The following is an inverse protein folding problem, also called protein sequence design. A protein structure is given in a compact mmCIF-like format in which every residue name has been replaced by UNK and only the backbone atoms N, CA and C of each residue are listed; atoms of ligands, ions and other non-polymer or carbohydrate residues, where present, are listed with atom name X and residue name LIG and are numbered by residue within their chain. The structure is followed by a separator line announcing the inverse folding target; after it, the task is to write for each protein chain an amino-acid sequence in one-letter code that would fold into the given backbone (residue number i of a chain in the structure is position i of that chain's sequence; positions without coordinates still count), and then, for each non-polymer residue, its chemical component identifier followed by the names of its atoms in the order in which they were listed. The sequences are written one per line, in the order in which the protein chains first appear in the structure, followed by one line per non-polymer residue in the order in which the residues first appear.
data_IF_810858709422
#
_entry.id   IF_810858709422
#
_cell.length_a   1.000
_cell.length_b   1.000
_cell.length_c   1.000
_cell.angle_alpha   90.00
_cell.angle_beta   90.00
_cell.angle_gamma   90.00
#
_symmetry.space_group_name_H-M   'P 1'
#
loop_
_entity.id
_entity.type
_entity.pdbx_description
1 polymer ?
#
# COMPACT_ATOMS: atom_id res chain seq x y z
N UNK A 1 20.93 7.32 -30.16
CA UNK A 1 20.57 8.78 -30.53
C UNK A 1 21.30 8.14 -32.10
N UNK A 2 21.60 9.29 -32.60
CA UNK A 2 21.89 9.01 -33.96
C UNK A 2 23.08 8.24 -34.53
N UNK A 3 23.87 8.02 -33.04
CA UNK A 3 25.03 7.17 -32.90
C UNK A 3 24.59 5.74 -32.61
N UNK A 4 23.64 5.34 -32.68
CA UNK A 4 22.93 4.05 -32.45
C UNK A 4 22.77 4.08 -30.70
N UNK A 5 23.35 4.80 -29.84
CA UNK A 5 23.28 4.70 -28.11
C UNK A 5 22.29 4.70 -27.52
N UNK A 6 21.91 4.02 -27.09
CA UNK A 6 20.50 3.52 -26.38
C UNK A 6 20.54 4.27 -25.01
N UNK A 7 19.29 4.80 -24.84
CA UNK A 7 18.96 5.73 -23.35
C UNK A 7 18.98 4.05 -22.13
N UNK A 8 19.53 4.86 -20.95
CA UNK A 8 19.27 3.80 -19.98
C UNK A 8 17.82 4.38 -19.06
N UNK A 9 17.48 5.56 -18.56
CA UNK A 9 16.71 5.96 -17.96
C UNK A 9 15.83 6.81 -18.66
N UNK A 10 14.46 6.72 -18.35
CA UNK A 10 13.31 8.02 -19.00
C UNK A 10 13.11 8.86 -17.88
N UNK A 11 13.01 10.23 -18.09
CA UNK A 11 12.45 10.59 -16.42
C UNK A 11 10.70 11.31 -17.49
N UNK A 12 10.18 11.52 -16.57
CA UNK A 12 8.85 12.20 -16.45
C UNK A 12 9.14 13.94 -16.60
N UNK A 13 9.24 14.99 -17.49
CA UNK A 13 9.37 16.13 -17.56
C UNK A 13 9.09 17.37 -16.76
N UNK A 14 7.71 16.54 -16.09
CA UNK A 14 6.81 17.49 -15.54
C UNK A 14 6.83 18.01 -14.11
N UNK A 15 8.01 17.01 -13.62
CA UNK A 15 8.31 16.65 -12.11
C UNK A 15 9.32 18.29 -11.71
N UNK A 16 10.27 18.57 -12.96
CA UNK A 16 11.02 19.62 -12.91
C UNK A 16 10.28 20.85 -12.80
N UNK A 17 9.57 21.49 -13.56
CA UNK A 17 8.47 22.85 -13.29
C UNK A 17 7.75 23.05 -12.38
N UNK A 18 7.45 21.50 -11.94
CA UNK A 18 6.52 21.74 -10.38
C UNK A 18 6.97 21.71 -9.16
N UNK A 19 8.63 21.20 -9.39
CA UNK A 19 9.38 21.35 -7.78
C UNK A 19 10.46 22.64 -8.22
N UNK A 20 10.61 23.22 -9.30
CA UNK A 20 11.42 23.92 -8.88
C UNK A 20 13.31 23.23 -9.11
N UNK A 21 13.38 22.23 -9.17
CA UNK A 21 14.45 21.52 -9.25
C UNK A 21 15.64 21.32 -10.78
N UNK A 22 15.69 22.43 -11.07
CA UNK A 22 16.78 23.41 -12.26
C UNK A 22 18.06 22.76 -11.56
N UNK A 23 18.41 22.52 -10.89
CA UNK A 23 19.92 21.86 -10.67
C UNK A 23 20.06 20.07 -11.24
N UNK A 24 18.60 19.66 -11.71
CA UNK A 24 18.44 18.50 -11.93
C UNK A 24 18.64 18.42 -13.64
N UNK A 25 18.60 19.63 -14.23
CA UNK A 25 18.94 19.96 -15.45
C UNK A 25 20.56 20.47 -15.62
N UNK A 26 20.85 21.16 -14.79
CA UNK A 26 22.16 21.41 -14.79
C UNK A 26 23.31 20.32 -14.75
N UNK A 27 23.13 19.67 -13.84
CA UNK A 27 23.52 18.42 -13.75
C UNK A 27 23.89 17.30 -15.01
N UNK A 28 22.85 17.27 -15.08
CA UNK A 28 22.13 16.18 -16.82
C UNK A 28 23.11 17.22 -17.82
N UNK A 29 23.08 18.54 -17.87
CA UNK A 29 23.96 18.97 -19.20
C UNK A 29 25.39 18.68 -18.48
N UNK A 30 25.82 19.28 -17.47
CA UNK A 30 27.40 19.29 -17.33
C UNK A 30 27.82 18.03 -17.01
N UNK A 31 26.91 17.28 -17.16
CA UNK A 31 27.37 15.25 -17.05
C UNK A 31 27.75 14.95 -18.41
N UNK A 32 26.80 15.40 -19.12
CA UNK A 32 26.76 15.17 -20.84
C UNK A 32 28.41 15.99 -21.43
N UNK A 33 29.04 16.87 -20.92
CA UNK A 33 30.16 17.37 -21.43
C UNK A 33 31.43 16.41 -20.97
N UNK A 34 30.85 15.98 -19.94
CA UNK A 34 31.85 15.79 -18.40
C UNK A 34 32.41 13.76 -19.49
N UNK A 35 31.60 13.48 -19.73
CA UNK A 35 32.01 12.27 -20.51
C UNK A 35 32.65 12.53 -21.83
N UNK A 36 31.79 13.29 -22.48
CA UNK A 36 32.26 13.46 -23.57
C UNK A 36 33.47 14.01 -24.04
N UNK A 37 33.95 15.17 -22.60
CA UNK A 37 35.39 15.66 -22.93
C UNK A 37 36.11 14.47 -21.26
N UNK A 38 36.33 13.43 -21.14
CA UNK A 38 36.65 12.35 -20.19
C UNK A 38 36.97 13.25 -19.20
N UNK A 39 36.38 14.23 -18.70
CA UNK A 39 36.83 15.45 -17.70
C UNK A 39 35.69 15.13 -16.11
N UNK A 40 36.56 15.44 -14.69
CA UNK A 40 35.69 15.66 -14.10
C UNK A 40 35.30 16.98 -13.15
N UNK A 41 34.10 17.31 -12.95
CA UNK A 41 33.63 18.66 -12.41
C UNK A 41 33.46 18.65 -11.18
N UNK A 42 33.95 19.79 -10.32
CA UNK A 42 33.73 20.01 -9.07
C UNK A 42 33.41 21.35 -8.91
N UNK A 43 31.80 21.18 -8.32
CA UNK A 43 31.10 22.58 -8.29
C UNK A 43 30.78 22.73 -6.68
N UNK A 44 31.17 23.40 -6.14
CA UNK A 44 30.52 23.52 -4.47
C UNK A 44 29.42 24.38 -4.39
N UNK A 45 29.31 23.55 -3.48
CA UNK A 45 27.36 24.06 -2.76
C UNK A 45 26.86 25.34 -3.39
N UNK A 46 27.58 26.00 -2.98
CA UNK A 46 27.05 27.90 -3.48
C UNK A 46 28.50 28.68 -4.71
N UNK A 47 28.87 28.01 -5.14
CA UNK A 47 29.71 27.71 -6.36
C UNK A 47 29.40 27.21 -7.51
N UNK A 48 27.91 27.09 -7.74
CA UNK A 48 27.28 26.46 -8.83
C UNK A 48 27.61 27.24 -10.19
N UNK A 49 27.97 26.54 -11.42
CA UNK A 49 28.21 27.13 -12.78
C UNK A 49 27.45 27.87 -13.18
N UNK A 50 27.62 28.83 -13.84
CA UNK A 50 26.99 29.58 -14.74
C UNK A 50 26.16 29.04 -16.12
N UNK A 51 24.91 29.45 -16.30
CA UNK A 51 24.75 28.94 -17.85
C UNK A 51 25.44 29.32 -18.92
N UNK A 52 26.32 30.22 -18.99
CA UNK A 52 27.26 30.86 -19.77
C UNK A 52 28.58 29.49 -19.69
N UNK A 53 28.96 29.17 -18.74
CA UNK A 53 30.29 28.20 -18.42
C UNK A 53 29.88 27.05 -18.84
N UNK A 54 28.35 26.42 -18.76
CA UNK A 54 27.67 25.18 -19.40
C UNK A 54 27.83 24.78 -21.23
N UNK A 55 27.39 26.19 -21.08
CA UNK A 55 26.96 26.23 -23.09
C UNK A 55 28.66 26.16 -23.61
N UNK A 56 29.19 26.84 -22.80
CA UNK A 56 30.82 26.78 -23.71
C UNK A 56 31.51 25.63 -23.09
N UNK A 57 31.15 24.87 -22.30
CA UNK A 57 31.62 23.61 -22.09
C UNK A 57 30.93 22.36 -23.04
N UNK A 58 29.95 22.55 -23.12
CA UNK A 58 28.61 21.50 -24.13
C UNK A 58 29.50 22.14 -26.16
N UNK A 59 29.95 23.36 -25.94
CA UNK A 59 30.81 23.60 -27.14
C UNK A 59 31.75 23.16 -27.65
N UNK A 60 32.34 23.31 -26.28
CA UNK A 60 34.25 22.36 -26.03
C UNK A 60 33.71 21.20 -26.83
N UNK A 61 33.04 20.10 -25.89
CA UNK A 61 32.57 18.94 -26.35
C UNK A 61 32.16 18.63 -27.51
N UNK A 62 31.82 19.64 -28.02
CA UNK A 62 31.12 19.28 -29.34
C UNK A 62 29.82 18.84 -29.74
N UNK A 63 28.83 18.88 -28.56
CA UNK A 63 27.12 18.69 -28.18
C UNK A 63 26.24 20.26 -28.12
N UNK A 64 24.97 19.73 -28.09
CA UNK A 64 24.46 21.23 -28.41
C UNK A 64 24.15 21.89 -27.29
N UNK A 65 24.15 23.25 -26.99
CA UNK A 65 24.11 23.97 -26.38
C UNK A 65 23.04 23.82 -25.14
N UNK A 66 22.08 23.53 -25.45
CA UNK A 66 20.57 23.52 -25.02
C UNK A 66 20.83 21.79 -24.54
N UNK A 67 21.34 20.94 -24.92
CA UNK A 67 21.49 19.26 -24.28
C UNK A 67 19.95 18.46 -24.86
N UNK A 68 19.56 19.23 -25.99
CA UNK A 68 18.78 18.26 -26.63
C UNK A 68 19.22 17.55 -27.82
N UNK A 69 18.89 16.43 -28.11
CA UNK A 69 19.17 15.81 -28.84
C UNK A 69 18.20 15.14 -30.19
N UNK A 70 17.80 14.61 -30.96
CA UNK A 70 17.48 14.10 -32.04
C UNK A 70 17.28 12.72 -31.60
N UNK A 71 15.96 12.38 -31.08
CA UNK A 71 15.92 10.79 -30.55
C UNK A 71 15.31 10.13 -31.71
N UNK A 72 15.35 8.76 -31.88
CA UNK A 72 14.42 7.71 -32.81
C UNK A 72 13.93 6.84 -31.93
N UNK A 73 12.42 6.58 -32.26
CA UNK A 73 11.46 5.65 -31.64
C UNK A 73 12.05 3.92 -31.66
N UNK A 74 12.84 3.89 -30.91
CA UNK A 74 13.72 2.14 -30.71
C UNK A 74 12.81 0.80 -31.75
N UNK A 75 11.58 1.19 -31.60
CA UNK A 75 10.28 0.04 -32.45
C UNK A 75 9.89 0.37 -33.50
N UNK A 76 9.75 1.70 -33.93
CA UNK A 76 9.56 2.45 -35.51
C UNK A 76 10.63 2.54 -36.21
N UNK A 77 11.53 3.81 -35.64
CA UNK A 77 12.55 4.14 -35.90
C UNK A 77 12.61 5.56 -36.41
N UNK A 78 11.38 6.01 -36.57
CA UNK A 78 10.92 7.21 -36.71
C UNK A 78 11.20 8.49 -35.51
N UNK A 79 11.96 9.46 -36.32
CA UNK A 79 12.11 10.13 -35.24
C UNK A 79 11.40 11.34 -34.02
N UNK A 80 11.68 11.13 -33.07
CA UNK A 80 10.49 12.16 -32.56
C UNK A 80 10.34 14.02 -33.09
N UNK A 81 9.41 14.07 -32.91
CA UNK A 81 8.86 15.57 -33.42
C UNK A 81 9.78 16.55 -33.39
N UNK A 82 9.74 16.54 -31.74
CA UNK A 82 10.81 17.66 -30.41
C UNK A 82 11.66 17.11 -30.57
N UNK A 83 13.03 17.85 -30.39
CA UNK A 83 14.63 17.46 -29.71
C UNK A 83 14.22 16.96 -28.31
N UNK A 84 14.78 16.54 -27.85
CA UNK A 84 15.00 15.71 -26.62
C UNK A 84 15.95 16.40 -25.66
N UNK A 85 15.48 16.61 -24.40
CA UNK A 85 16.39 16.87 -23.31
C UNK A 85 17.21 15.43 -23.22
N UNK A 86 18.54 15.50 -23.19
CA UNK A 86 19.17 14.45 -23.12
C UNK A 86 20.54 14.79 -21.95
N UNK A 87 21.36 13.55 -21.14
CA UNK A 87 22.29 13.88 -20.47
C UNK A 87 22.74 12.54 -19.24
N UNK A 88 23.79 13.22 -19.09
CA UNK A 88 23.94 12.28 -17.73
C UNK A 88 24.32 12.53 -16.47
N UNK A 89 23.03 12.05 -15.41
CA UNK A 89 22.86 12.28 -13.78
C UNK A 89 23.37 11.17 -13.26
N UNK A 90 23.57 11.96 -11.90
CA UNK A 90 24.10 10.51 -11.17
C UNK A 90 22.31 10.40 -10.16
N UNK A 91 22.47 8.87 -10.43
CA UNK A 91 21.18 7.85 -9.59
C UNK A 91 21.89 7.36 -8.35
N UNK A 92 21.13 7.17 -7.01
CA UNK A 92 21.41 6.42 -6.24
C UNK A 92 19.99 5.78 -5.89
N UNK A 93 20.33 4.16 -5.59
CA UNK A 93 19.24 2.91 -5.09
C UNK A 93 19.40 2.71 -3.58
N UNK A 94 17.96 3.41 -3.79
CA UNK A 94 17.64 3.57 -2.00
C UNK A 94 16.82 1.95 -1.67
N UNK A 95 17.84 1.83 -0.34
CA UNK A 95 17.00 0.74 0.15
C UNK A 95 15.20 0.26 -0.07
N UNK A 96 14.50 0.88 -0.24
CA UNK A 96 12.99 0.43 -0.09
C UNK A 96 12.62 -0.65 -1.47
N UNK A 97 13.07 -1.89 -1.13
CA UNK A 97 12.86 -2.80 -2.06
C UNK A 97 11.56 -3.14 -2.05
N UNK A 98 10.98 -3.74 -3.09
CA UNK A 98 9.73 -4.18 -2.97
C UNK A 98 9.27 -5.79 -2.02
N UNK A 99 10.65 -6.43 -2.85
CA UNK A 99 10.34 -7.32 -2.23
C UNK A 99 10.21 -7.92 -0.34
N UNK A 100 10.74 -6.68 -0.32
CA UNK A 100 10.37 -6.32 1.64
C UNK A 100 9.33 -6.25 1.85
N UNK A 101 8.67 -5.35 1.21
CA UNK A 101 7.10 -4.93 1.04
C UNK A 101 6.00 -6.13 0.65
N UNK A 102 6.44 -6.93 -0.36
CA UNK A 102 5.54 -7.87 -0.56
C UNK A 102 4.85 -8.64 0.30
N UNK A 103 3.34 -9.04 0.84
CA UNK A 103 3.03 -9.52 2.00
C UNK A 103 1.45 -9.72 1.85
N UNK A 104 0.96 -11.20 1.31
CA UNK A 104 0.21 -11.78 1.11
C UNK A 104 -0.64 -12.94 2.36
N UNK A 105 -2.13 -12.62 3.31
CA UNK A 105 -2.60 -13.61 3.97
C UNK A 105 -4.25 -14.15 3.81
N UNK A 106 -4.24 -15.52 3.74
CA UNK A 106 -5.26 -16.07 3.26
C UNK A 106 -6.12 -16.78 4.75
N UNK A 107 -5.25 -17.62 5.32
CA UNK A 107 -5.59 -17.61 6.73
C UNK A 107 -4.21 -17.79 7.66
N UNK A 108 -4.41 -17.82 8.70
CA UNK A 108 -3.26 -17.93 9.77
C UNK A 108 -3.13 -17.81 11.12
N UNK A 109 -2.22 -17.62 11.65
CA UNK A 109 -2.12 -17.54 13.42
C UNK A 109 -3.09 -16.11 13.62
N UNK A 110 -4.31 -16.46 15.10
CA UNK A 110 -5.07 -15.51 15.70
C UNK A 110 -4.83 -15.39 17.11
N UNK A 111 -5.37 -14.53 18.20
CA UNK A 111 -4.93 -13.76 18.80
C UNK A 111 -5.95 -14.76 19.96
N UNK A 112 -5.12 -15.42 20.98
CA UNK A 112 -5.96 -16.23 22.18
C UNK A 112 -7.05 -15.43 22.24
N UNK A 113 -6.78 -13.90 23.01
CA UNK A 113 -8.18 -13.18 23.89
C UNK A 113 -8.92 -12.97 22.97
N UNK A 114 -9.14 -12.17 21.80
CA UNK A 114 -9.58 -11.40 20.88
C UNK A 114 -10.20 -12.39 19.39
N UNK A 115 -9.47 -13.70 19.64
CA UNK A 115 -9.88 -14.70 18.30
C UNK A 115 -9.68 -13.80 16.61
N UNK A 116 -8.80 -12.28 17.14
CA UNK A 116 -8.57 -11.68 15.81
C UNK A 116 -7.09 -12.26 15.17
N UNK A 117 -7.14 -11.81 13.59
CA UNK A 117 -5.86 -12.29 13.19
C UNK A 117 -4.51 -11.47 13.78
N UNK A 118 -3.68 -12.01 14.08
CA UNK A 118 -1.84 -11.63 14.45
C UNK A 118 -2.10 -10.18 13.53
N UNK A 119 -0.95 -9.30 13.69
CA UNK A 119 -0.06 -8.17 12.93
C UNK A 119 0.78 -8.48 12.65
N UNK A 120 1.06 -7.61 11.41
CA UNK A 120 2.28 -7.73 10.71
C UNK A 120 2.63 -8.96 10.09
N UNK A 121 3.92 -8.81 8.97
CA UNK A 121 4.41 -9.68 7.78
C UNK A 121 5.51 -10.69 8.96
N UNK A 122 5.87 -9.76 9.87
CA UNK A 122 7.09 -11.64 10.46
C UNK A 122 6.05 -12.67 11.24
N UNK A 123 5.07 -12.40 11.83
CA UNK A 123 3.75 -13.06 12.31
C UNK A 123 3.09 -13.63 11.33
N UNK A 124 2.82 -13.49 10.18
CA UNK A 124 2.09 -13.99 8.81
C UNK A 124 0.74 -13.21 9.42
N UNK A 125 0.45 -11.87 9.48
CA UNK A 125 -0.27 -11.22 10.20
C UNK A 125 -1.82 -10.88 9.11
N UNK A 126 -2.52 -9.92 9.65
CA UNK A 126 -3.61 -9.72 8.64
C UNK A 126 -3.01 -8.25 8.69
N UNK A 127 -3.96 -7.69 7.46
CA UNK A 127 -3.84 -6.07 7.40
C UNK A 127 -5.19 -5.64 8.28
N UNK A 128 -5.14 -4.31 9.04
CA UNK A 128 -5.47 -3.85 9.68
C UNK A 128 -6.81 -2.83 8.99
N UNK A 129 -8.50 -3.35 9.33
CA UNK A 129 -9.23 -2.96 8.65
C UNK A 129 -9.62 -1.75 9.67
N UNK A 130 -9.26 -0.17 9.59
CA UNK A 130 -9.17 0.69 10.77
C UNK A 130 -11.10 1.32 10.40
N UNK A 131 -11.03 2.45 11.90
CA UNK A 131 -12.18 2.98 11.89
C UNK A 131 -12.40 4.08 10.41
N UNK A 132 -11.55 4.66 9.53
CA UNK A 132 -11.19 4.64 8.48
C UNK A 132 -11.98 4.43 7.57
N UNK A 133 -11.90 3.28 7.11
CA UNK A 133 -12.09 2.54 6.36
C UNK A 133 -13.19 1.50 6.59
N UNK A 134 -13.72 1.24 7.67
CA UNK A 134 -15.28 1.34 7.89
C UNK A 134 -16.13 2.49 7.27
N UNK A 135 -15.65 3.84 7.79
CA UNK A 135 -16.56 4.97 7.69
C UNK A 135 -16.65 5.25 6.00
N UNK A 136 -16.04 4.96 5.05
CA UNK A 136 -15.41 4.74 3.47
C UNK A 136 -16.91 3.73 3.19
N UNK A 137 -16.85 2.70 4.11
CA UNK A 137 -17.97 1.40 3.51
C UNK A 137 -19.14 1.80 3.72
N UNK A 138 -19.21 2.48 4.95
CA UNK A 138 -20.39 3.18 5.69
C UNK A 138 -20.65 3.73 4.49
N UNK A 139 -20.51 4.86 3.81
CA UNK A 139 -20.24 5.71 3.20
C UNK A 139 -21.02 5.76 2.03
N UNK A 140 -20.08 4.28 1.59
CA UNK A 140 -20.42 3.63 -0.19
C UNK A 140 -22.11 2.95 0.27
N UNK A 141 -22.42 2.53 1.40
CA UNK A 141 -23.13 1.90 1.75
C UNK A 141 -23.35 0.31 1.48
N UNK A 142 -22.14 -0.12 1.77
CA UNK A 142 -21.62 -1.57 1.51
C UNK A 142 -21.67 -1.97 2.90
N UNK A 143 -23.06 -2.66 3.06
CA UNK A 143 -23.36 -3.16 4.18
C UNK A 143 -22.96 -4.12 4.39
N UNK A 144 -23.43 -5.42 3.39
CA UNK A 144 -23.10 -6.65 3.38
C UNK A 144 -21.82 -7.02 3.60
N UNK A 145 -20.59 -6.02 2.66
CA UNK A 145 -18.73 -6.77 2.61
C UNK A 145 -18.72 -5.65 3.96
N UNK A 146 -19.24 -4.84 4.57
CA UNK A 146 -18.62 -4.52 5.53
C UNK A 146 -18.80 -5.27 6.91
N UNK A 147 -20.54 -6.24 6.86
CA UNK A 147 -20.78 -7.30 7.86
C UNK A 147 -19.62 -8.66 7.63
N UNK A 148 -19.19 -8.96 6.65
CA UNK A 148 -18.65 -9.95 5.96
C UNK A 148 -17.17 -9.55 6.98
N UNK A 149 -16.33 -8.54 6.43
CA UNK A 149 -15.26 -7.72 6.96
C UNK A 149 -15.68 -8.07 8.33
N UNK A 150 -16.54 -7.20 9.25
CA UNK A 150 -15.94 -7.36 10.68
C UNK A 150 -16.76 -8.53 11.22
N UNK A 151 -17.08 -9.16 10.79
CA UNK A 151 -17.43 -11.10 11.43
C UNK A 151 -16.71 -11.93 10.58
N UNK A 152 -16.87 -12.52 9.73
CA UNK A 152 -16.27 -14.15 9.44
C UNK A 152 -14.96 -13.85 8.34
N UNK A 153 -14.40 -12.49 8.12
CA UNK A 153 -12.80 -12.52 7.88
C UNK A 153 -12.52 -11.77 9.72
N UNK A 154 -12.71 -11.65 10.35
CA UNK A 154 -11.94 -11.19 11.88
C UNK A 154 -12.04 -12.67 12.66
N UNK A 155 -13.17 -12.27 13.77
CA UNK A 155 -13.34 -12.93 14.95
C UNK A 155 -14.71 -14.03 14.76
N UNK A 156 -14.97 -14.06 14.24
CA UNK A 156 -16.54 -15.28 14.04
C UNK A 156 -15.64 -16.63 13.47
N UNK A 157 -15.82 -17.39 15.18
CA UNK A 157 -15.02 -18.84 15.07
C UNK A 157 -15.55 -19.86 14.25
N UNK A 158 -17.03 -19.83 14.15
CA UNK A 158 -17.69 -20.60 13.93
C UNK A 158 -17.81 -20.33 12.36
N UNK A 159 -18.11 -19.29 11.79
CA UNK A 159 -18.39 -18.56 10.89
C UNK A 159 -16.99 -18.68 9.60
N UNK A 160 -15.78 -17.96 10.25
CA UNK A 160 -15.32 -18.97 9.49
C UNK A 160 -15.08 -20.28 9.26
N UNK A 161 -14.82 -21.27 10.22
CA UNK A 161 -14.93 -22.44 9.46
C UNK A 161 -16.05 -22.87 8.76
N UNK A 162 -16.92 -22.52 8.86
CA UNK A 162 -18.09 -22.78 7.97
C UNK A 162 -18.06 -22.11 6.62
N UNK A 163 -17.50 -20.66 6.73
CA UNK A 163 -17.98 -20.39 5.28
C UNK A 163 -16.29 -20.80 4.35
N UNK A 164 -15.09 -21.32 5.33
CA UNK A 164 -13.84 -21.12 4.37
C UNK A 164 -14.49 -23.21 3.58
N UNK A 165 -15.36 -24.14 4.68
CA UNK A 165 -15.51 -25.22 3.84
C UNK A 165 -16.93 -25.32 2.96
N UNK A 166 -17.35 -23.67 2.90
CA UNK A 166 -18.48 -23.79 2.08
C UNK A 166 -17.97 -23.33 0.61
N UNK A 167 -16.86 -22.22 0.71
CA UNK A 167 -16.29 -21.64 -0.49
C UNK A 167 -15.10 -22.99 -1.17
N UNK A 168 -15.23 -23.60 -0.56
CA UNK A 168 -14.28 -26.10 -1.35
C UNK A 168 -15.41 -26.30 -1.72
N UNK A 169 -16.45 -26.15 -1.15
CA UNK A 169 -17.89 -27.22 -2.20
C UNK A 169 -18.55 -26.31 -2.78
N UNK A 170 -18.44 -25.07 -2.99
CA UNK A 170 -19.20 -24.32 -4.06
C UNK A 170 -20.20 -23.85 -3.40
N UNK A 171 -20.30 -24.17 -2.46
CA UNK A 171 -21.79 -23.45 -1.73
C UNK A 171 -22.44 -22.20 -0.99
N UNK A 172 -23.47 -21.98 -1.51
CA UNK A 172 -23.77 -20.14 -0.54
C UNK A 172 -23.98 -20.45 0.66
N UNK A 173 -23.19 -19.61 1.45
CA UNK A 173 -23.45 -19.85 3.12
C UNK A 173 -23.24 -18.54 3.54
N UNK A 174 -24.24 -18.04 4.26
CA UNK A 174 -24.08 -16.70 5.01
C UNK A 174 -24.98 -16.68 6.04
N UNK A 175 -24.70 -17.04 7.21
CA UNK A 175 -25.28 -16.72 8.53
C UNK A 175 -23.72 -16.08 9.52
N UNK A 176 -23.50 -14.67 9.08
CA UNK A 176 -22.67 -13.88 10.34
C UNK A 176 -23.41 -14.51 11.29
N UNK A 177 -21.82 -14.87 12.69
CA UNK A 177 -22.50 -14.31 14.02
C UNK A 177 -21.95 -13.55 14.77
N UNK A 178 -22.40 -13.49 15.98
CA UNK A 178 -21.44 -12.39 16.88
C UNK A 178 -20.04 -12.18 16.85
N UNK A 179 -19.21 -11.16 16.88
CA UNK A 179 -18.38 -11.15 16.97
C UNK A 179 -17.35 -11.31 18.37
N UNK A 180 -16.47 -12.22 18.28
CA UNK A 180 -15.47 -12.72 20.27
C UNK A 180 -15.12 -11.44 20.49
N UNK A 181 -14.94 -10.31 20.04
CA UNK A 181 -14.44 -9.02 20.80
C UNK A 181 -15.88 -8.31 21.68
N UNK A 182 -16.89 -8.34 20.78
CA UNK A 182 -17.93 -8.06 22.00
C UNK A 182 -18.37 -9.16 23.07
N UNK A 183 -17.91 -10.62 23.06
CA UNK A 183 -17.83 -11.44 24.23
C UNK A 183 -17.11 -10.89 25.39
N UNK A 184 -16.05 -10.78 24.63
CA UNK A 184 -15.04 -10.24 25.58
C UNK A 184 -14.91 -8.58 26.14
N UNK A 185 -16.09 -8.30 25.09
CA UNK A 185 -16.26 -6.63 26.09
C UNK A 185 -17.57 -7.01 27.18
N UNK A 186 -18.47 -7.55 27.03
CA UNK A 186 -19.26 -8.00 27.88
C UNK A 186 -18.85 -9.02 29.33
N UNK A 187 -17.67 -9.33 29.04
CA UNK A 187 -16.77 -10.05 30.07
C UNK A 187 -16.24 -9.37 31.20
N UNK A 188 -15.69 -8.30 30.08
CA UNK A 188 -14.79 -7.27 30.77
C UNK A 188 -15.36 -6.04 32.00
N UNK A 189 -16.65 -5.87 31.11
CA UNK A 189 -17.79 -4.96 32.19
C UNK A 189 -19.02 -5.66 32.84
N UNK A 190 -18.66 -7.15 32.90
CA UNK A 190 -19.26 -8.26 34.05
C UNK A 190 -18.19 -8.16 34.95
N UNK A 191 -16.77 -8.14 35.08
CA UNK A 191 -15.52 -7.85 35.89
C UNK A 191 -15.73 -6.59 36.21
N UNK A 192 -16.29 -6.01 35.91
CA UNK A 192 -16.26 -4.66 37.09
C UNK A 192 -17.20 -4.74 38.09
N UNK A 193 -18.22 -5.70 37.96
CA UNK A 193 -19.51 -6.15 38.81
C UNK A 193 -20.86 -5.03 38.22
N UNK A 194 -20.69 -4.76 36.65
CA UNK A 194 -21.88 -4.24 36.07
C UNK A 194 -22.21 -5.22 35.50
N UNK A 195 -23.88 -5.52 35.36
CA UNK A 195 -24.28 -6.61 34.80
C UNK A 195 -25.34 -6.16 33.80
N UNK A 196 -24.63 -6.95 32.39
CA UNK A 196 -24.90 -6.71 31.57
C UNK A 196 -25.67 -8.04 30.61
N UNK A 197 -26.90 -7.68 30.44
CA UNK A 197 -27.86 -8.92 29.45
C UNK A 197 -28.26 -8.24 28.08
N UNK A 198 -28.21 -9.04 27.46
CA UNK A 198 -28.47 -8.56 25.98
C UNK A 198 -29.99 -9.22 25.50
N UNK A 199 -31.03 -8.70 24.94
CA UNK A 199 -32.29 -9.19 24.32
C UNK A 199 -32.43 -9.15 23.39
N UNK A 200 -32.97 -10.46 22.40
CA UNK A 200 -33.64 -10.16 21.48
C UNK A 200 -34.56 -9.54 21.36
N UNK A 201 -35.13 -9.18 19.71
CA UNK A 201 -36.68 -8.09 19.77
C UNK A 201 -37.81 -8.93 20.17
N UNK A 202 -37.79 -10.52 20.40
CA UNK A 202 -38.79 -10.93 21.00
C UNK A 202 -38.56 -11.19 22.67
N UNK A 203 -37.98 -10.91 23.67
CA UNK A 203 -37.29 -10.52 24.63
C UNK A 203 -36.76 -11.41 25.27
N UNK A 204 -36.41 -12.69 24.37
CA UNK A 204 -35.40 -13.83 24.78
C UNK A 204 -34.26 -12.79 24.97
N UNK A 205 -33.72 -13.89 26.01
CA UNK A 205 -31.90 -13.55 26.35
C UNK A 205 -31.13 -14.32 25.73
N UNK A 206 -30.10 -13.27 24.81
CA UNK A 206 -29.20 -14.01 23.94
C UNK A 206 -28.53 -14.47 24.72
N UNK A 207 -27.64 -15.85 24.66
CA UNK A 207 -26.91 -16.31 25.22
C UNK A 207 -25.00 -15.96 24.51
N UNK A 208 -24.81 -15.26 25.48
CA UNK A 208 -23.59 -14.72 25.05
C UNK A 208 -22.03 -15.18 25.82
N UNK A 209 -22.20 -16.32 26.39
CA UNK A 209 -21.79 -17.81 27.00
C UNK A 209 -21.81 -18.77 26.82
N UNK A 210 -21.18 -20.44 27.29
CA UNK A 210 -21.94 -21.49 27.31
C UNK A 210 -22.21 -20.91 28.59
N UNK A 211 -21.83 -20.87 29.63
CA UNK A 211 -22.68 -20.45 31.02
C UNK A 211 -23.86 -20.16 30.94
N UNK A 212 -24.12 -19.15 30.14
CA UNK A 212 -25.70 -18.46 29.76
C UNK A 212 -26.47 -19.63 28.85
N UNK A 213 -25.71 -20.26 28.14
CA UNK A 213 -26.39 -21.08 27.37
C UNK A 213 -26.77 -22.63 28.20
N UNK A 214 -26.05 -22.80 29.57
CA UNK A 214 -26.30 -23.73 30.33
C UNK A 214 -27.66 -23.28 31.20
N UNK A 215 -28.12 -22.13 31.94
CA UNK A 215 -28.29 -21.34 32.46
C UNK A 215 -29.87 -21.43 32.19
N UNK A 216 -30.04 -20.99 30.68
CA UNK A 216 -31.07 -21.01 29.92
C UNK A 216 -31.34 -21.91 29.84
N UNK A 217 -30.73 -23.21 29.30
CA UNK A 217 -31.24 -24.52 29.20
C UNK A 217 -31.81 -24.90 30.68
N UNK A 218 -30.94 -24.86 31.42
CA UNK A 218 -31.51 -25.27 32.79
C UNK A 218 -33.02 -24.40 32.98
N UNK A 219 -33.59 -23.44 32.99
CA UNK A 219 -34.55 -22.55 33.06
C UNK A 219 -35.40 -23.24 32.55
N UNK A 220 -35.21 -23.25 30.88
CA UNK A 220 -35.99 -24.19 29.89
C UNK A 220 -36.70 -25.75 30.57
N UNK A 221 -36.06 -26.53 31.17
CA UNK A 221 -36.48 -27.61 31.70
C UNK A 221 -37.06 -28.13 33.13
N UNK A 222 -37.13 -26.64 33.62
CA UNK A 222 -38.11 -26.53 34.71
C UNK A 222 -39.57 -26.26 35.01
N UNK A 223 -39.83 -26.01 33.21
CA UNK A 223 -41.20 -25.69 33.23
C UNK A 223 -41.97 -27.03 32.97
#
# INVERSE_FOLDING_TARGET
MEDGTPLDVCLNPLGVPSRMNIGQLMETQLGWAAVALDEWYSTPVFQSASMEQLEEKMREAGLPEDSKAILYDGQTGVPFVNPVFCGYIYYLKLHHLVDDKMHARSTGPYSLVTQQPLGGKAQFGGQRLGEMEVWALEAYGAANTLQELLTIKSDDMNGRVKIYESIVKGEPATTAGMPEAFNVLVQEIRGLALDMSVYDADGNLVPLTERDEELLAKQGSAN
#
